data_IF_713259835202
#
_entry.id   IF_713259835202
#
_cell.length_a   1.000
_cell.length_b   1.000
_cell.length_c   1.000
_cell.angle_alpha   90.00
_cell.angle_beta   90.00
_cell.angle_gamma   90.00
#
_symmetry.space_group_name_H-M   'P 1'
#
loop_
_entity.id
_entity.type
_entity.pdbx_description
1 polymer ?
#
# COMPACT_ATOMS: atom_id res chain seq x y z
N UNK A 1 -22.38 -43.33 9.83
CA UNK A 1 -23.38 -42.26 9.01
C UNK A 1 -22.77 -41.62 7.84
N UNK A 2 -22.78 -42.15 6.27
CA UNK A 2 -21.89 -41.83 5.31
C UNK A 2 -22.56 -40.63 4.86
N UNK A 3 -21.76 -39.46 4.89
CA UNK A 3 -22.14 -38.29 4.33
C UNK A 3 -22.22 -38.20 2.60
N UNK A 4 -23.21 -38.05 2.30
CA UNK A 4 -23.49 -38.24 1.03
C UNK A 4 -22.50 -37.20 -0.28
N UNK A 5 -22.14 -37.12 -1.16
CA UNK A 5 -20.98 -36.62 -1.84
C UNK A 5 -22.18 -34.93 -2.47
N UNK A 6 -23.47 -35.40 -2.31
CA UNK A 6 -23.89 -33.98 -2.90
C UNK A 6 -23.77 -33.26 -1.27
N UNK A 7 -23.54 -33.61 -0.55
CA UNK A 7 -23.47 -32.44 1.03
C UNK A 7 -21.89 -32.12 0.60
N UNK A 8 -21.05 -32.82 -0.08
CA UNK A 8 -19.76 -31.79 -0.43
C UNK A 8 -19.62 -30.79 -1.36
N UNK A 9 -20.63 -30.80 -2.32
CA UNK A 9 -20.72 -29.61 -3.42
C UNK A 9 -21.28 -28.30 -2.29
N UNK A 10 -22.18 -28.61 -1.76
CA UNK A 10 -22.39 -27.21 -1.32
C UNK A 10 -21.81 -26.25 -0.09
N UNK A 11 -20.60 -27.03 0.06
CA UNK A 11 -19.36 -26.24 0.88
C UNK A 11 -18.26 -25.86 0.04
N UNK A 12 -18.41 -25.83 -1.11
CA UNK A 12 -17.54 -25.15 -1.82
C UNK A 12 -17.76 -23.99 -2.17
N UNK A 13 -17.20 -22.86 -1.68
CA UNK A 13 -17.07 -21.17 -2.04
C UNK A 13 -17.48 -20.80 -3.07
N UNK A 14 -18.89 -20.22 -3.33
CA UNK A 14 -19.23 -20.11 -4.60
C UNK A 14 -19.16 -18.62 -4.23
N UNK A 15 -18.98 -17.57 -6.03
CA UNK A 15 -18.95 -16.70 -6.24
C UNK A 15 -20.61 -15.97 -6.78
N UNK A 16 -21.52 -15.67 -6.28
CA UNK A 16 -22.46 -15.26 -6.82
C UNK A 16 -22.85 -12.99 -6.78
N UNK A 17 -22.59 -12.82 -8.35
CA UNK A 17 -22.42 -11.93 -8.72
C UNK A 17 -24.10 -11.33 -9.56
N UNK A 18 -24.86 -10.44 -9.61
CA UNK A 18 -25.91 -9.41 -10.30
C UNK A 18 -25.22 -9.23 -10.95
N UNK A 19 -25.63 -9.09 -12.05
CA UNK A 19 -25.19 -8.30 -13.37
C UNK A 19 -25.98 -7.00 -13.76
N UNK A 20 -25.18 -5.95 -13.98
CA UNK A 20 -26.10 -4.53 -14.11
C UNK A 20 -26.78 -4.29 -13.06
N UNK A 21 -26.61 -4.27 -11.83
CA UNK A 21 -27.31 -4.22 -10.67
C UNK A 21 -28.21 -2.92 -10.77
N UNK A 22 -27.61 -2.19 -11.47
CA UNK A 22 -27.66 -0.24 -10.82
C UNK A 22 -27.24 0.13 -12.45
N UNK A 23 -28.11 0.84 -13.21
CA UNK A 23 -27.28 1.64 -14.27
C UNK A 23 -26.91 2.55 -14.07
N UNK A 24 -25.74 3.25 -15.06
CA UNK A 24 -24.98 3.79 -14.67
C UNK A 24 -25.37 5.18 -15.40
N UNK A 25 -26.08 6.49 -14.66
CA UNK A 25 -26.92 7.58 -15.00
C UNK A 25 -26.19 8.77 -14.06
N UNK A 26 -26.08 9.92 -15.03
CA UNK A 26 -26.67 11.09 -13.95
C UNK A 26 -27.57 11.77 -13.43
N UNK A 27 -28.69 11.06 -13.48
CA UNK A 27 -30.18 11.60 -13.10
C UNK A 27 -30.00 11.73 -11.91
N UNK A 28 -29.35 10.73 -11.12
CA UNK A 28 -29.89 11.12 -9.66
C UNK A 28 -28.93 12.02 -8.94
N UNK A 29 -27.41 12.56 -9.92
CA UNK A 29 -27.14 13.57 -9.29
C UNK A 29 -27.61 15.27 -9.44
N UNK A 30 -28.22 15.18 -10.39
CA UNK A 30 -29.58 16.47 -10.53
C UNK A 30 -30.51 16.33 -9.37
N UNK A 31 -30.84 15.01 -8.33
CA UNK A 31 -31.33 15.12 -7.24
C UNK A 31 -30.91 14.99 -6.21
N UNK A 32 -30.22 15.80 -5.14
CA UNK A 32 -29.68 16.05 -4.16
C UNK A 32 -30.39 15.20 -3.15
N UNK A 33 -30.29 14.61 -2.13
CA UNK A 33 -30.74 13.38 -1.13
C UNK A 33 -32.36 12.86 -1.83
N UNK A 34 -32.09 11.97 -3.19
CA UNK A 34 -32.31 10.80 -3.52
C UNK A 34 -32.61 9.65 -2.93
N UNK A 35 -31.50 9.58 -1.81
CA UNK A 35 -31.01 8.23 -0.83
C UNK A 35 -32.20 8.46 0.04
N UNK A 36 -32.78 9.61 0.30
CA UNK A 36 -33.79 9.85 1.49
C UNK A 36 -34.91 10.45 1.18
N UNK A 37 -36.26 9.32 1.17
CA UNK A 37 -37.87 9.86 0.72
C UNK A 37 -38.08 11.33 1.52
N UNK A 38 -37.43 11.87 2.52
CA UNK A 38 -37.37 12.73 3.14
C UNK A 38 -36.84 13.82 2.67
N UNK A 39 -35.84 13.81 2.27
CA UNK A 39 -34.61 14.76 1.82
C UNK A 39 -35.27 14.83 -0.03
N UNK A 40 -35.46 13.90 -0.38
CA UNK A 40 -35.94 13.60 -1.99
C UNK A 40 -36.83 14.84 -2.29
N UNK A 41 -37.90 14.92 -1.72
CA UNK A 41 -39.12 16.10 -1.16
C UNK A 41 -38.47 17.80 -1.61
N UNK A 42 -37.27 17.97 -1.67
CA UNK A 42 -36.75 19.51 -2.14
C UNK A 42 -36.42 20.07 -0.56
N UNK A 43 -35.53 21.21 -0.50
CA UNK A 43 -35.07 22.32 0.52
C UNK A 43 -36.09 22.95 0.72
N UNK A 44 -37.26 22.23 2.00
CA UNK A 44 -37.95 23.69 2.72
C UNK A 44 -37.27 24.61 3.52
N UNK A 45 -36.06 23.91 4.20
CA UNK A 45 -35.50 24.92 5.22
C UNK A 45 -34.07 24.61 5.07
N UNK A 46 -33.12 25.45 5.83
CA UNK A 46 -31.82 25.39 5.33
C UNK A 46 -31.30 23.97 6.18
N UNK A 47 -32.11 23.69 7.19
CA UNK A 47 -32.02 22.49 7.76
C UNK A 47 -31.68 21.16 7.05
N UNK A 48 -32.74 21.39 5.90
CA UNK A 48 -32.32 20.25 4.96
C UNK A 48 -31.02 20.07 4.37
N UNK A 49 -30.13 21.09 4.21
CA UNK A 49 -28.87 20.74 3.74
C UNK A 49 -27.67 20.09 4.77
N UNK A 50 -27.80 20.60 5.99
CA UNK A 50 -27.42 19.36 6.85
C UNK A 50 -27.73 18.11 6.93
N UNK A 51 -28.85 17.70 6.85
CA UNK A 51 -29.48 16.85 6.80
C UNK A 51 -28.21 15.93 5.72
N UNK A 52 -28.63 16.69 4.56
CA UNK A 52 -28.02 15.66 3.38
C UNK A 52 -26.45 15.48 3.47
N UNK A 53 -26.03 15.92 3.87
CA UNK A 53 -24.57 15.88 4.41
C UNK A 53 -24.30 14.88 5.87
N UNK A 54 -25.07 15.19 6.41
CA UNK A 54 -25.01 13.67 7.57
C UNK A 54 -25.71 12.43 7.36
N UNK A 55 -26.61 12.62 6.29
CA UNK A 55 -27.57 10.76 6.61
C UNK A 55 -26.68 10.29 5.02
N UNK A 56 -25.39 11.58 4.18
CA UNK A 56 -24.98 10.52 2.97
C UNK A 56 -24.74 9.34 2.81
N UNK A 57 -23.65 8.96 3.94
CA UNK A 57 -23.17 7.70 4.18
C UNK A 57 -23.53 7.07 5.41
N UNK A 58 -24.98 7.18 5.80
CA UNK A 58 -25.78 6.63 6.96
C UNK A 58 -26.67 5.37 6.00
N UNK A 59 -25.83 4.41 5.17
CA UNK A 59 -26.22 3.30 4.64
C UNK A 59 -27.93 2.85 5.02
N UNK A 60 -27.54 2.34 6.09
CA UNK A 60 -29.07 1.88 7.13
C UNK A 60 -30.40 2.57 7.09
N UNK A 61 -30.17 3.89 7.44
CA UNK A 61 -31.66 4.49 7.14
C UNK A 61 -32.04 5.01 5.48
N UNK A 62 -31.14 4.55 4.70
CA UNK A 62 -31.72 5.40 3.03
C UNK A 62 -32.28 3.68 2.74
N UNK A 63 -32.01 1.96 2.96
CA UNK A 63 -32.85 1.18 3.03
C UNK A 63 -32.63 0.06 3.92
N UNK A 64 -33.76 -0.79 4.37
CA UNK A 64 -33.89 -2.09 4.87
C UNK A 64 -33.05 -3.25 4.17
N UNK A 65 -32.59 -3.31 3.19
CA UNK A 65 -32.34 -4.19 2.26
C UNK A 65 -30.44 -4.55 3.13
N UNK A 66 -30.10 -5.41 3.32
CA UNK A 66 -28.92 -5.98 3.98
C UNK A 66 -27.61 -5.78 3.00
N UNK A 67 -28.24 -6.78 1.62
CA UNK A 67 -27.92 -6.69 0.45
C UNK A 67 -27.33 -6.03 0.24
N UNK A 68 -28.41 -4.35 -0.37
CA UNK A 68 -27.60 -3.26 -0.82
C UNK A 68 -26.73 -1.98 0.09
N UNK A 69 -27.30 -2.33 1.15
CA UNK A 69 -26.13 -1.36 2.07
C UNK A 69 -24.54 -2.09 2.05
N UNK A 70 -24.36 -3.83 2.15
CA UNK A 70 -23.66 -4.58 2.09
C UNK A 70 -22.63 -4.06 0.94
N UNK A 71 -23.43 -4.08 -0.57
CA UNK A 71 -22.79 -3.41 -2.07
C UNK A 71 -22.60 -1.98 -1.74
N UNK A 72 -22.79 -1.21 -1.03
CA UNK A 72 -22.75 0.49 -0.68
C UNK A 72 -21.48 0.44 -0.31
N UNK A 73 -21.46 -0.26 1.14
CA UNK A 73 -20.07 -0.81 1.73
C UNK A 73 -18.71 -1.03 1.30
N UNK A 74 -18.97 -2.13 0.04
CA UNK A 74 -18.15 -2.48 -0.73
C UNK A 74 -17.15 -2.00 -1.53
N UNK A 75 -18.42 -0.73 -1.89
CA UNK A 75 -17.85 0.08 -3.53
C UNK A 75 -17.45 1.08 -2.49
N UNK A 76 -18.09 1.91 -1.30
CA UNK A 76 -16.93 2.97 -0.59
C UNK A 76 -15.62 2.40 -0.61
N UNK A 77 -15.44 1.40 0.02
CA UNK A 77 -14.21 0.89 0.58
C UNK A 77 -13.36 0.98 -0.71
N UNK A 78 -13.44 0.98 -2.05
CA UNK A 78 -12.73 0.85 -3.04
C UNK A 78 -12.24 2.26 -3.15
N UNK A 79 -13.52 3.14 -3.34
CA UNK A 79 -13.77 4.63 -3.15
C UNK A 79 -12.66 4.97 -2.31
N UNK A 80 -12.39 4.88 -1.06
CA UNK A 80 -11.83 4.90 -0.10
C UNK A 80 -10.53 4.72 -0.65
N UNK A 81 -10.06 3.73 -0.71
CA UNK A 81 -8.63 3.40 -1.38
C UNK A 81 -7.94 3.70 -2.12
N UNK A 82 -9.14 4.21 -3.12
CA UNK A 82 -8.87 5.23 -4.17
C UNK A 82 -7.94 6.75 -3.72
N UNK A 83 -8.63 7.16 -2.91
CA UNK A 83 -8.33 8.39 -2.23
C UNK A 83 -6.76 8.45 -1.56
N UNK A 84 -6.21 7.15 -0.92
CA UNK A 84 -5.28 6.99 -0.26
C UNK A 84 -4.40 6.17 -1.33
N UNK A 85 -4.26 5.72 -2.09
CA UNK A 85 -3.20 5.53 -3.36
C UNK A 85 -3.03 7.04 -3.80
N UNK A 86 -4.18 7.97 -4.36
CA UNK A 86 -4.11 9.12 -5.12
C UNK A 86 -2.94 10.23 -3.93
N UNK A 87 -3.66 9.95 -2.32
CA UNK A 87 -2.70 10.77 -1.90
C UNK A 87 -1.15 10.23 -1.52
N UNK A 88 -1.26 8.88 -1.49
CA UNK A 88 0.43 8.54 -1.69
C UNK A 88 1.41 8.72 -2.84
N UNK A 89 0.64 8.74 -3.92
CA UNK A 89 1.21 8.87 -5.61
C UNK A 89 1.23 10.43 -5.36
N UNK A 90 1.00 11.52 -5.01
CA UNK A 90 1.02 12.59 -4.36
C UNK A 90 2.01 12.74 -3.81
N UNK A 91 2.26 12.13 -2.68
CA UNK A 91 3.30 12.45 -1.66
C UNK A 91 5.22 12.01 -2.68
N UNK A 92 4.40 10.54 -3.19
CA UNK A 92 5.87 10.46 -4.03
C UNK A 92 5.98 11.31 -4.92
N UNK A 93 4.74 12.31 -5.77
CA UNK A 93 5.05 12.90 -7.18
C UNK A 93 5.96 14.32 -6.12
N UNK A 94 5.36 14.63 -5.27
CA UNK A 94 6.15 16.03 -4.74
C UNK A 94 7.58 15.57 -4.09
N UNK A 95 8.15 14.16 -3.82
CA UNK A 95 9.33 14.06 -3.68
C UNK A 95 10.16 14.25 -5.20
N UNK A 96 9.74 13.85 -5.77
CA UNK A 96 10.45 13.53 -7.16
C UNK A 96 10.11 14.66 -7.96
N UNK A 97 9.20 16.04 -7.51
CA UNK A 97 9.40 17.02 -8.42
C UNK A 97 9.75 18.09 -7.74
N UNK A 98 9.43 18.56 -6.44
CA UNK A 98 9.30 19.57 -5.38
C UNK A 98 10.05 19.39 -4.43
N UNK A 99 11.34 18.47 -4.26
CA UNK A 99 12.20 18.12 -2.81
C UNK A 99 13.73 18.06 -3.05
N UNK A 100 14.22 18.25 -1.67
CA UNK A 100 15.86 17.82 -1.90
C UNK A 100 16.25 16.66 -1.61
N UNK A 101 15.62 15.79 -2.29
CA UNK A 101 15.51 14.23 -1.84
C UNK A 101 16.99 13.95 -1.90
N UNK A 102 17.49 14.09 -3.53
CA UNK A 102 18.94 13.45 -3.81
C UNK A 102 19.90 14.10 -2.69
N UNK A 103 19.90 15.63 -2.37
CA UNK A 103 20.99 16.40 -1.72
C UNK A 103 20.81 15.59 0.09
N UNK A 104 19.57 15.32 0.47
CA UNK A 104 19.60 15.11 1.60
C UNK A 104 20.08 13.49 1.99
N UNK A 105 20.17 12.51 0.36
CA UNK A 105 20.60 11.49 0.83
C UNK A 105 22.03 11.50 0.73
N UNK A 106 23.00 12.24 0.41
CA UNK A 106 23.74 12.65 0.51
C UNK A 106 25.09 12.92 1.94
N UNK A 107 23.64 13.50 2.54
CA UNK A 107 23.83 13.94 3.75
C UNK A 107 22.55 14.16 5.19
N UNK A 108 22.05 13.06 5.55
CA UNK A 108 21.03 13.06 5.73
C UNK A 108 20.91 13.82 7.19
N UNK A 109 22.27 14.06 7.86
CA UNK A 109 22.74 14.78 9.20
C UNK A 109 21.78 16.18 9.30
N UNK A 110 22.62 16.78 8.41
CA UNK A 110 22.58 18.15 8.35
C UNK A 110 21.36 18.53 7.65
N UNK A 111 21.21 18.12 6.29
CA UNK A 111 19.60 18.51 5.27
C UNK A 111 18.88 18.10 5.98
N UNK A 112 17.84 19.09 5.80
CA UNK A 112 16.13 19.21 6.53
C UNK A 112 15.61 18.85 5.34
N UNK A 113 14.39 17.83 5.56
CA UNK A 113 13.97 17.36 4.64
C UNK A 113 13.13 18.20 4.08
N UNK A 114 12.74 18.39 2.62
CA UNK A 114 11.44 19.29 2.42
C UNK A 114 10.83 18.55 0.74
N UNK A 115 9.72 19.01 0.77
CA UNK A 115 9.18 18.39 -0.20
C UNK A 115 8.05 19.19 -0.55
N UNK A 116 7.82 20.08 -0.57
CA UNK A 116 6.99 21.30 -0.62
C UNK A 116 7.42 22.87 -0.56
N UNK A 117 7.05 23.20 -1.97
CA UNK A 117 7.38 24.80 -2.35
C UNK A 117 6.39 25.90 -2.32
N UNK A 118 6.60 26.34 -1.88
CA UNK A 118 5.06 27.76 -2.02
C UNK A 118 5.57 28.70 -3.14
N UNK A 119 4.48 28.84 -3.61
CA UNK A 119 4.60 29.91 -5.01
C UNK A 119 4.48 31.75 -4.41
N UNK A 120 5.43 32.39 -5.11
CA UNK A 120 5.59 33.86 -4.70
C UNK A 120 4.64 34.69 -5.13
N UNK A 121 3.67 34.69 -4.19
CA UNK A 121 2.04 35.65 -5.20
C UNK A 121 2.11 36.90 -4.40
N UNK A 122 2.10 37.02 -2.87
CA UNK A 122 1.77 37.45 -2.17
C UNK A 122 2.73 37.62 -0.69
N UNK A 123 3.84 37.55 -0.90
CA UNK A 123 5.23 37.55 0.03
C UNK A 123 5.06 36.15 0.52
N UNK A 124 4.17 34.80 0.35
CA UNK A 124 4.03 33.65 1.08
C UNK A 124 5.29 33.05 0.69
N UNK A 125 6.56 33.34 -0.23
CA UNK A 125 7.41 32.67 -0.48
C UNK A 125 8.64 32.69 0.86
N UNK A 126 8.09 33.20 1.97
CA UNK A 126 8.81 33.96 3.03
C UNK A 126 8.82 32.21 3.81
N UNK A 127 7.65 31.56 3.52
CA UNK A 127 7.65 29.90 3.84
C UNK A 127 8.67 29.11 3.52
N UNK A 128 9.46 29.24 2.24
CA UNK A 128 10.51 28.74 1.72
C UNK A 128 12.03 28.91 2.33
N UNK A 129 11.83 28.49 3.65
CA UNK A 129 13.31 28.16 4.78
C UNK A 129 13.98 27.88 3.90
N UNK A 130 15.76 28.13 3.91
CA UNK A 130 16.61 27.28 3.43
C UNK A 130 16.40 26.05 4.73
N UNK A 131 16.75 24.87 4.03
CA UNK A 131 16.67 24.07 4.40
C UNK A 131 18.31 23.14 4.49
N UNK A 132 19.07 23.56 3.09
CA UNK A 132 20.29 23.16 3.27
C UNK A 132 20.25 22.36 1.83
N UNK A 133 21.26 22.02 1.30
CA UNK A 133 21.19 21.16 0.15
C UNK A 133 20.75 21.88 -1.75
N UNK A 134 21.32 23.40 -1.47
CA UNK A 134 20.84 24.30 -2.36
C UNK A 134 19.34 24.89 -2.66
N UNK A 135 18.54 24.41 -1.48
CA UNK A 135 17.18 23.87 -1.69
C UNK A 135 16.65 24.86 -0.79
N UNK A 136 15.14 25.50 -0.98
CA UNK A 136 14.58 26.58 -0.52
C UNK A 136 12.58 26.10 -0.47
N UNK A 137 12.24 25.54 0.88
CA UNK A 137 10.80 25.09 0.70
C UNK A 137 10.71 24.93 2.46
N UNK A 138 9.07 24.33 2.42
CA UNK A 138 8.38 24.08 3.77
C UNK A 138 9.61 22.84 3.91
N UNK A 139 10.09 22.99 5.17
CA UNK A 139 10.39 21.62 6.17
C UNK A 139 9.33 20.52 6.48
N UNK A 140 9.65 18.90 6.09
CA UNK A 140 8.36 18.26 6.59
C UNK A 140 8.87 17.74 7.33
N UNK A 141 7.88 16.86 7.85
CA UNK A 141 8.19 16.20 9.63
C UNK A 141 7.37 14.82 9.15
N UNK A 142 7.01 13.94 7.88
CA UNK A 142 6.39 13.05 7.90
C UNK A 142 7.00 12.09 7.43
N UNK A 143 8.60 11.84 7.78
CA UNK A 143 9.17 10.83 7.01
C UNK A 143 9.22 10.00 6.31
N UNK A 144 9.26 10.62 4.68
CA UNK A 144 8.83 10.07 3.97
C UNK A 144 10.73 9.51 3.08
N UNK A 145 11.29 10.97 3.67
CA UNK A 145 13.20 10.65 2.67
C UNK A 145 13.60 9.43 3.60
N UNK A 146 13.34 9.27 5.06
CA UNK A 146 13.79 7.81 5.88
C UNK A 146 13.15 6.50 5.33
N UNK A 147 11.62 7.15 4.77
CA UNK A 147 11.09 5.33 4.27
C UNK A 147 11.93 5.27 2.86
N UNK A 148 11.99 6.30 2.25
CA UNK A 148 12.48 5.84 0.94
C UNK A 148 13.57 5.05 0.74
N UNK A 149 14.78 5.78 1.82
CA UNK A 149 15.98 5.39 2.13
C UNK A 149 16.23 3.92 2.52
N UNK A 150 14.96 3.71 3.38
CA UNK A 150 15.08 2.17 3.44
C UNK A 150 14.22 1.38 2.52
N UNK A 151 13.61 1.83 1.57
CA UNK A 151 13.53 1.13 0.36
C UNK A 151 14.18 1.14 -0.53
N UNK A 152 15.07 1.44 -0.67
CA UNK A 152 16.75 1.02 -1.62
C UNK A 152 16.10 2.20 -2.69
N UNK A 153 15.26 3.87 -2.28
CA UNK A 153 14.76 4.36 -3.50
C UNK A 153 16.07 5.27 -3.38
N UNK A 154 16.94 5.86 -4.51
CA UNK A 154 18.46 6.57 -4.57
C UNK A 154 17.88 7.86 -5.69
N UNK A 155 17.10 7.81 -6.54
CA UNK A 155 16.53 9.06 -7.39
C UNK A 155 15.23 9.60 -7.39
N UNK A 156 15.04 10.65 -7.94
CA UNK A 156 14.01 11.31 -7.92
C UNK A 156 12.86 10.78 -9.27
N UNK A 157 13.19 9.67 -10.36
CA UNK A 157 13.45 9.35 -11.17
C UNK A 157 12.28 7.96 -10.28
N UNK A 158 12.92 7.07 -9.82
CA UNK A 158 12.11 6.20 -9.02
C UNK A 158 10.91 7.21 -8.57
N UNK A 159 10.75 8.14 -7.52
CA UNK A 159 9.49 8.43 -7.01
C UNK A 159 8.60 8.60 -7.72
N UNK A 160 9.07 9.37 -9.34
CA UNK A 160 8.22 9.31 -10.20
C UNK A 160 7.17 8.06 -10.77
N UNK A 161 8.16 7.41 -11.09
CA UNK A 161 7.71 6.19 -11.57
C UNK A 161 6.82 5.19 -10.66
N UNK A 162 7.29 5.23 -9.23
CA UNK A 162 5.95 5.01 -8.08
C UNK A 162 4.66 5.92 -7.72
N UNK A 163 4.98 7.11 -8.10
CA UNK A 163 3.99 8.11 -8.17
C UNK A 163 2.85 7.62 -9.25
N UNK A 164 3.35 7.57 -10.75
CA UNK A 164 2.34 6.98 -11.78
C UNK A 164 1.83 6.00 -11.35
N UNK A 165 2.85 5.22 -10.60
CA UNK A 165 2.08 3.13 -9.91
C UNK A 165 0.76 3.87 -9.35
N UNK A 166 1.46 4.54 -8.32
CA UNK A 166 -0.12 4.69 -7.12
C UNK A 166 -1.39 5.26 -8.25
N UNK A 167 -0.76 5.98 -8.97
CA UNK A 167 -2.03 6.89 -9.66
C UNK A 167 -3.18 5.94 -10.55
N UNK A 168 -2.25 5.02 -11.18
CA UNK A 168 -3.01 3.78 -11.90
C UNK A 168 -3.55 2.99 -11.11
N UNK A 169 -2.97 2.71 -9.77
CA UNK A 169 -3.71 2.12 -8.75
C UNK A 169 -4.79 2.57 -7.94
N UNK A 170 -4.91 4.02 -8.20
CA UNK A 170 -6.17 4.60 -7.81
C UNK A 170 -6.98 4.65 -8.23
N UNK A 171 -6.88 4.74 -10.04
CA UNK A 171 -7.61 4.74 -11.03
C UNK A 171 -8.52 3.10 -11.21
N UNK A 172 -7.78 2.03 -11.08
CA UNK A 172 -7.80 0.53 -10.44
C UNK A 172 -8.76 0.81 -9.45
N UNK A 173 -8.86 1.25 -8.76
CA UNK A 173 -9.95 1.07 -6.96
C UNK A 173 -10.83 1.76 -7.84
N UNK A 174 -10.59 3.22 -8.11
CA UNK A 174 -12.38 3.82 -8.80
C UNK A 174 -13.13 2.82 -9.32
N UNK A 175 -12.46 2.29 -10.56
CA UNK A 175 -13.22 1.01 -11.76
C UNK A 175 -13.41 0.27 -10.85
N UNK A 176 -12.86 -0.33 -10.22
CA UNK A 176 -13.55 -1.88 -9.47
C UNK A 176 -14.44 -1.49 -8.48
N UNK A 177 -14.31 -0.40 -7.79
CA UNK A 177 -15.58 0.12 -6.84
C UNK A 177 -17.23 0.48 -8.19
N UNK A 178 -16.56 1.42 -8.76
CA UNK A 178 -18.14 1.27 -9.80
C UNK A 178 -18.33 -0.18 -10.76
N UNK A 179 -17.29 -1.10 -10.55
CA UNK A 179 -17.86 -2.38 -11.08
C UNK A 179 -18.38 -3.10 -10.30
N UNK A 180 -17.92 -3.23 -9.01
CA UNK A 180 -18.60 -3.92 -8.34
C UNK A 180 -20.00 -3.51 -7.76
N UNK A 181 -20.72 -2.30 -7.95
CA UNK A 181 -21.56 -1.45 -7.31
C UNK A 181 -22.79 -1.99 -8.85
N UNK A 182 -22.26 -1.40 -9.97
CA UNK A 182 -23.08 -1.15 -11.22
C UNK A 182 -23.03 -2.55 -12.07
N UNK A 183 -21.93 -3.20 -12.16
CA UNK A 183 -21.92 -4.14 -12.98
C UNK A 183 -22.02 -5.63 -12.59
N UNK A 184 -21.04 -5.91 -11.75
CA UNK A 184 -21.17 -7.25 -10.94
C UNK A 184 -21.09 -7.00 -9.22
N UNK A 185 -22.51 -7.05 -8.79
CA UNK A 185 -22.56 -6.63 -7.75
C UNK A 185 -22.64 -7.95 -7.12
N UNK A 186 -22.13 -8.56 -5.45
CA UNK A 186 -22.04 -9.12 -4.97
C UNK A 186 -23.39 -8.92 -4.52
N UNK A 187 -23.51 -10.73 -3.95
CA UNK A 187 -24.75 -10.79 -3.22
C UNK A 187 -24.31 -10.84 -1.84
N UNK A 188 -25.68 -11.20 -0.97
CA UNK A 188 -25.40 -11.37 0.60
C UNK A 188 -24.47 -12.33 1.03
N UNK A 189 -24.74 -13.87 0.22
CA UNK A 189 -24.23 -15.02 0.99
C UNK A 189 -22.69 -14.64 0.51
N UNK A 190 -22.22 -13.71 -0.37
CA UNK A 190 -20.47 -13.48 -0.70
C UNK A 190 -20.00 -13.06 0.37
N UNK A 191 -20.77 -11.73 0.77
CA UNK A 191 -20.36 -10.85 1.89
C UNK A 191 -20.13 -12.01 3.44
N UNK A 192 -21.30 -12.66 3.16
CA UNK A 192 -21.26 -13.27 4.68
C UNK A 192 -20.42 -14.53 4.84
N UNK A 193 -19.39 -14.88 3.69
CA UNK A 193 -18.25 -16.12 3.71
C UNK A 193 -17.54 -15.37 4.53
N UNK A 194 -17.46 -15.69 6.04
CA UNK A 194 -16.52 -14.99 6.98
C UNK A 194 -15.24 -16.29 6.69
N UNK A 195 -15.53 -17.54 6.72
CA UNK A 195 -14.23 -18.35 6.45
C UNK A 195 -13.46 -18.27 5.26
N UNK A 196 -14.09 -18.15 4.24
CA UNK A 196 -12.91 -17.71 3.12
C UNK A 196 -12.65 -16.13 3.01
N UNK A 197 -13.11 -15.05 3.79
CA UNK A 197 -12.84 -13.81 4.06
C UNK A 197 -11.79 -13.75 4.79
N UNK A 198 -11.39 -14.79 6.01
CA UNK A 198 -10.29 -14.31 7.26
C UNK A 198 -9.03 -15.53 6.13
N UNK A 199 -9.42 -16.66 5.18
CA UNK A 199 -8.25 -17.17 4.94
C UNK A 199 -7.37 -16.63 3.87
N UNK A 200 -8.72 -15.77 3.14
CA UNK A 200 -7.85 -14.99 1.82
C UNK A 200 -7.04 -13.73 2.55
N UNK A 201 -7.71 -12.90 3.49
CA UNK A 201 -6.87 -12.10 4.14
C UNK A 201 -5.69 -12.23 5.06
N UNK A 202 -5.29 -13.20 5.59
CA UNK A 202 -4.60 -13.69 6.87
C UNK A 202 -3.55 -14.36 5.82
N UNK A 203 -3.65 -15.43 5.17
CA UNK A 203 -2.53 -15.92 3.75
C UNK A 203 -2.46 -14.98 2.87
N UNK A 204 -3.85 -14.47 2.53
CA UNK A 204 -3.16 -13.81 0.55
C UNK A 204 -2.85 -12.08 1.10
N UNK A 205 -3.72 -11.54 2.21
CA UNK A 205 -3.59 -9.69 2.21
C UNK A 205 -2.31 -9.56 2.90
N UNK A 206 -2.04 -10.40 4.03
CA UNK A 206 -1.06 -10.76 5.27
C UNK A 206 -0.31 -11.33 4.79
N UNK A 207 -0.61 -12.53 4.68
CA UNK A 207 0.70 -13.29 4.59
C UNK A 207 1.86 -13.13 3.02
N UNK A 208 0.99 -13.15 2.32
CA UNK A 208 1.96 -12.52 0.66
C UNK A 208 2.37 -11.65 0.53
N UNK A 209 1.74 -10.24 1.04
CA UNK A 209 2.54 -9.36 1.62
C UNK A 209 3.18 -8.88 2.31
N UNK A 210 3.76 -9.69 3.60
CA UNK A 210 4.42 -9.91 4.32
C UNK A 210 5.55 -10.28 3.09
N UNK A 211 5.40 -11.27 2.77
CA UNK A 211 6.23 -12.29 1.55
C UNK A 211 6.94 -11.41 0.49
N UNK A 212 6.37 -10.40 -0.17
CA UNK A 212 6.90 -10.08 -0.98
C UNK A 212 7.37 -8.29 -0.32
N UNK A 213 6.91 -8.56 0.43
CA UNK A 213 7.94 -7.09 1.05
C UNK A 213 9.01 -7.77 1.17
N UNK A 214 9.40 -8.84 2.25
CA UNK A 214 10.61 -9.46 2.40
C UNK A 214 11.90 -9.72 1.41
N UNK A 215 11.00 -10.01 0.32
CA UNK A 215 11.51 -9.98 -0.81
C UNK A 215 12.08 -9.30 -1.09
N UNK A 216 11.65 -8.21 -1.55
CA UNK A 216 11.95 -6.54 -1.50
C UNK A 216 12.98 -6.45 -0.50
N UNK A 217 12.87 -6.29 0.56
CA UNK A 217 14.15 -5.78 1.31
C UNK A 217 15.07 -6.67 1.18
N UNK A 218 15.00 -8.32 1.15
CA UNK A 218 16.38 -8.91 0.77
C UNK A 218 17.38 -8.97 -0.67
N UNK A 219 16.39 -8.42 -1.90
CA UNK A 219 17.09 -8.03 -3.19
C UNK A 219 17.08 -6.65 -3.62
N UNK A 220 16.48 -5.86 -2.72
CA UNK A 220 16.77 -4.34 -2.93
C UNK A 220 17.11 -3.43 -1.86
N UNK A 221 16.35 -2.94 -1.24
CA UNK A 221 16.72 -2.22 0.23
C UNK A 221 17.90 -3.02 1.01
N UNK A 222 18.40 -4.05 1.43
CA UNK A 222 19.83 -4.55 1.40
C UNK A 222 20.82 -4.57 0.95
N UNK A 223 21.39 -5.00 -0.14
CA UNK A 223 22.17 -4.28 -0.92
C UNK A 223 22.04 -2.51 -1.36
N UNK A 224 21.50 -2.21 -1.38
CA UNK A 224 21.49 -0.32 -1.34
C UNK A 224 21.69 0.04 -0.44
N UNK A 225 21.26 -0.20 1.12
CA UNK A 225 21.34 0.68 2.13
C UNK A 225 22.41 -0.18 2.92
N UNK A 226 23.42 -1.36 2.56
CA UNK A 226 24.71 -1.50 3.09
C UNK A 226 25.40 -0.87 2.27
N UNK A 227 25.67 -0.79 0.96
CA UNK A 227 26.34 0.57 -0.17
C UNK A 227 26.27 1.74 0.24
N UNK A 228 24.39 2.58 1.17
CA UNK A 228 24.51 3.87 1.32
C UNK A 228 25.20 3.89 3.11
N UNK A 229 25.17 3.13 3.82
CA UNK A 229 25.73 3.15 4.65
C UNK A 229 27.08 2.80 4.93
N UNK A 230 28.00 2.24 3.93
CA UNK A 230 29.56 2.35 3.60
C UNK A 230 29.89 3.85 3.33
N UNK A 231 29.10 4.63 2.71
CA UNK A 231 29.48 5.93 2.23
C UNK A 231 29.67 5.70 0.76
N UNK A 232 29.26 5.19 0.49
CA UNK A 232 28.90 5.38 -1.62
C UNK A 232 27.97 6.17 -1.72
N UNK A 233 28.48 7.05 -2.75
CA UNK A 233 27.83 7.91 -3.44
C UNK A 233 26.35 7.35 -4.09
N UNK A 234 25.17 7.92 -3.95
CA UNK A 234 23.79 7.60 -4.95
C UNK A 234 23.96 7.22 -6.13
N UNK A 235 24.86 7.47 -6.47
CA UNK A 235 24.66 7.96 -8.19
C UNK A 235 25.72 6.99 -8.82
N UNK A 236 27.17 6.74 -7.30
CA UNK A 236 27.35 5.28 -7.80
C UNK A 236 27.15 3.92 -7.79
N UNK A 237 25.92 3.60 -7.11
CA UNK A 237 25.20 2.58 -6.53
C UNK A 237 24.46 2.34 -7.78
N UNK A 238 24.94 0.57 -8.15
CA UNK A 238 24.59 -0.01 -9.11
C UNK A 238 22.65 0.21 -9.02
N UNK A 239 21.72 -0.31 -10.14
CA UNK A 239 20.56 0.44 -9.97
C UNK A 239 19.78 -0.87 -9.86
N UNK A 240 18.50 -0.96 -8.98
CA UNK A 240 18.35 -2.55 -8.27
C UNK A 240 17.95 -3.61 -9.00
N UNK A 241 17.89 -3.32 -10.35
CA UNK A 241 17.47 -4.29 -11.16
C UNK A 241 19.30 -5.29 -11.72
N UNK A 242 20.36 -4.58 -11.27
CA UNK A 242 21.45 -5.10 -11.54
C UNK A 242 21.68 -6.37 -10.49
N UNK A 243 21.50 -5.99 -8.98
CA UNK A 243 21.21 -6.38 -7.93
C UNK A 243 20.70 -7.68 -8.59
N UNK A 244 19.15 -7.64 -8.82
CA UNK A 244 18.70 -9.13 -9.18
C UNK A 244 19.36 -10.07 -10.40
N UNK A 245 20.31 -9.20 -11.28
CA UNK A 245 20.13 -10.19 -12.09
C UNK A 245 21.63 -10.52 -12.18
N UNK A 246 22.74 -9.76 -11.39
CA UNK A 246 24.36 -10.28 -11.06
C UNK A 246 24.04 -10.31 -9.94
N UNK A 247 23.87 -12.14 -9.44
CA UNK A 247 24.20 -12.40 -8.54
C UNK A 247 25.84 -12.93 -8.27
N UNK A 248 26.75 -12.33 -9.29
CA UNK A 248 28.16 -11.62 -8.20
C UNK A 248 28.45 -10.67 -7.51
N UNK A 249 27.46 -9.71 -8.09
CA UNK A 249 27.14 -7.89 -7.57
C UNK A 249 26.54 -8.53 -6.13
N UNK A 250 25.49 -9.08 -6.32
CA UNK A 250 24.76 -9.82 -4.54
C UNK A 250 25.63 -10.38 -3.60
N UNK A 251 26.78 -11.47 -4.53
CA UNK A 251 27.49 -12.34 -3.37
C UNK A 251 28.53 -11.83 -3.09
N UNK A 252 29.33 -10.14 -3.66
CA UNK A 252 30.43 -9.56 -2.95
C UNK A 252 29.45 -8.62 -1.52
N UNK A 253 28.18 -8.65 -1.64
CA UNK A 253 27.94 -7.86 -0.57
C UNK A 253 27.39 -9.15 0.78
N UNK A 254 26.94 -10.54 0.22
CA UNK A 254 26.36 -11.07 0.58
C UNK A 254 26.92 -12.55 0.43
N UNK A 255 28.05 -13.08 0.73
CA UNK A 255 28.57 -14.38 0.30
C UNK A 255 27.38 -15.60 0.06
N UNK A 256 26.64 -15.43 0.71
CA UNK A 256 25.35 -16.98 0.88
C UNK A 256 24.73 -16.68 -0.20
N UNK A 257 24.86 -15.92 -1.07
CA UNK A 257 23.68 -15.76 -2.49
C UNK A 257 25.14 -16.55 -3.70
N UNK A 258 25.82 -17.09 -3.99
CA UNK A 258 26.92 -17.94 -4.23
C UNK A 258 26.36 -19.38 -4.30
N UNK A 259 26.05 -19.51 -3.12
CA UNK A 259 25.00 -20.95 -2.84
C UNK A 259 23.94 -21.40 -3.34
N UNK A 260 23.19 -20.06 -3.58
CA UNK A 260 21.74 -20.18 -4.82
C UNK A 260 20.73 -20.77 -3.68
N UNK A 261 20.10 -21.38 -4.03
CA UNK A 261 18.41 -21.77 -3.88
C UNK A 261 18.75 -23.47 -2.77
N UNK A 262 19.88 -23.52 -3.33
CA UNK A 262 20.37 -25.61 -2.60
C UNK A 262 19.80 -25.30 -1.06
N UNK A 263 20.77 -24.61 -0.01
CA UNK A 263 20.23 -24.23 0.80
C UNK A 263 18.72 -24.70 1.79
N UNK A 264 18.11 -23.65 0.88
CA UNK A 264 16.41 -23.12 1.40
C UNK A 264 15.92 -25.06 1.15
N UNK A 265 16.13 -25.16 -0.05
CA UNK A 265 15.37 -26.80 -0.35
C UNK A 265 15.97 -27.71 0.50
N UNK A 266 17.34 -27.81 1.10
CA UNK A 266 17.66 -29.16 1.56
C UNK A 266 17.79 -28.55 3.33
N UNK A 267 17.07 -27.13 3.95
CA UNK A 267 16.80 -27.35 5.30
C UNK A 267 17.92 -26.75 5.96
N UNK A 268 19.05 -26.09 4.81
CA UNK A 268 20.34 -25.49 5.80
C UNK A 268 20.11 -23.95 5.99
N UNK A 269 19.42 -23.72 6.67
CA UNK A 269 18.88 -22.42 6.72
C UNK A 269 19.67 -21.14 7.17
N UNK A 270 20.75 -21.95 8.16
CA UNK A 270 21.86 -21.03 8.88
C UNK A 270 22.94 -20.04 7.98
N UNK A 271 22.65 -20.94 6.40
CA UNK A 271 23.07 -20.47 5.50
C UNK A 271 23.48 -18.97 5.10
N UNK A 272 22.08 -18.47 5.33
CA UNK A 272 21.59 -16.94 4.60
C UNK A 272 21.64 -16.36 5.89
N UNK A 273 23.11 -16.76 7.20
CA UNK A 273 22.38 -15.42 7.78
C UNK A 273 23.80 -13.99 7.60
N UNK A 274 23.73 -14.03 6.75
CA UNK A 274 24.45 -12.85 6.11
C UNK A 274 23.46 -11.91 5.73
N UNK A 275 22.24 -12.38 5.81
CA UNK A 275 21.51 -10.88 4.99
C UNK A 275 19.62 -11.37 5.72
N UNK A 276 19.49 -12.66 6.44
CA UNK A 276 18.52 -13.07 7.33
C UNK A 276 19.34 -13.00 9.08
N UNK A 277 19.08 -11.91 9.67
CA UNK A 277 19.55 -11.73 10.74
C UNK A 277 19.02 -11.92 12.36
N UNK A 278 19.48 -11.71 13.12
CA UNK A 278 18.78 -11.64 14.13
C UNK A 278 19.61 -10.69 15.75
N UNK A 279 20.30 -9.35 14.94
CA UNK A 279 21.11 -8.80 16.18
C UNK A 279 20.71 -8.29 17.04
N UNK A 280 19.37 -7.44 16.95
CA UNK A 280 18.63 -6.78 17.60
C UNK A 280 19.28 -5.37 18.30
N UNK A 281 18.81 -4.26 18.70
CA UNK A 281 19.18 -2.94 18.44
C UNK A 281 19.08 -2.00 17.41
N UNK A 282 19.93 -1.36 17.37
CA UNK A 282 20.06 -0.36 16.16
C UNK A 282 21.39 -0.11 15.27
N UNK A 283 21.49 -0.24 14.48
CA UNK A 283 22.62 -0.12 13.30
C UNK A 283 23.34 1.48 13.95
N UNK A 284 24.26 1.10 14.22
CA UNK A 284 25.59 1.99 14.83
C UNK A 284 25.64 3.53 13.47
N UNK A 285 25.50 3.22 12.75
CA UNK A 285 25.63 4.56 11.10
C UNK A 285 24.26 4.78 11.24
N UNK A 286 23.24 4.14 11.22
CA UNK A 286 22.17 5.09 10.64
C UNK A 286 21.24 5.30 11.68
N UNK A 287 21.52 4.81 13.27
CA UNK A 287 20.29 4.70 14.19
C UNK A 287 19.20 4.64 14.26
N UNK A 288 19.02 3.24 13.48
CA UNK A 288 17.56 2.94 12.99
C UNK A 288 17.75 1.18 13.22
N UNK A 289 16.78 0.58 12.93
CA UNK A 289 16.86 -0.74 13.17
C UNK A 289 17.32 -1.29 12.05
N UNK A 290 18.52 -2.69 12.06
CA UNK A 290 18.96 -3.56 10.99
C UNK A 290 17.53 -3.88 10.00
N UNK A 291 17.54 -3.31 8.71
CA UNK A 291 17.12 -4.12 7.80
C UNK A 291 17.39 -5.62 7.35
N UNK A 292 18.35 -5.84 8.01
CA UNK A 292 18.41 -7.49 8.32
C UNK A 292 17.08 -8.22 8.99
N UNK A 293 17.67 -7.40 9.66
CA UNK A 293 16.29 -8.24 11.06
C UNK A 293 14.74 -7.77 10.42
N UNK A 294 15.01 -6.68 10.15
CA UNK A 294 13.07 -6.58 9.64
C UNK A 294 12.71 -7.23 8.24
N UNK A 295 13.75 -7.68 7.47
CA UNK A 295 13.33 -8.44 6.50
C UNK A 295 13.48 -10.14 7.36
N UNK A 296 14.13 -10.80 7.88
CA UNK A 296 13.69 -11.74 8.27
C UNK A 296 12.49 -11.57 9.68
N UNK A 297 12.37 -10.32 10.12
CA UNK A 297 10.76 -10.06 10.88
C UNK A 297 9.81 -10.88 9.65
N UNK A 298 9.66 -9.71 8.49
CA UNK A 298 8.51 -9.76 7.90
C UNK A 298 8.24 -11.22 7.09
N UNK A 299 9.76 -12.26 6.81
CA UNK A 299 9.35 -13.54 6.58
C UNK A 299 8.59 -14.68 7.41
N UNK A 300 9.55 -14.27 8.66
CA UNK A 300 8.40 -15.23 9.56
C UNK A 300 7.15 -14.89 9.87
N UNK A 301 6.82 -13.06 9.71
CA UNK A 301 5.56 -13.28 9.74
C UNK A 301 4.86 -13.94 8.45
N UNK A 302 5.43 -13.88 7.37
CA UNK A 302 4.77 -14.23 6.07
C UNK A 302 4.49 -15.84 6.59
N UNK A 303 5.35 -16.44 7.11
CA UNK A 303 5.17 -18.19 7.28
C UNK A 303 3.65 -17.75 8.50
N UNK A 304 3.48 -17.34 9.33
CA UNK A 304 3.01 -17.14 10.22
C UNK A 304 1.39 -17.44 9.82
N UNK A 305 1.25 -16.03 8.95
CA UNK A 305 0.09 -15.79 8.50
C UNK A 305 -0.64 -16.38 7.42
N UNK A 306 0.82 -17.25 6.34
CA UNK A 306 0.26 -17.76 5.30
C UNK A 306 -0.67 -19.45 6.01
N UNK A 307 0.15 -19.71 6.86
CA UNK A 307 -0.15 -21.15 7.35
C UNK A 307 -1.55 -20.36 8.75
N UNK A 308 -1.75 -19.55 9.49
CA UNK A 308 -2.57 -19.00 9.78
C UNK A 308 -3.95 -18.96 8.90
N UNK A 309 -4.14 -18.82 7.80
CA UNK A 309 -5.03 -18.52 6.78
C UNK A 309 -5.14 -20.06 5.78
N UNK A 310 -4.74 -20.86 6.54
CA UNK A 310 -5.31 -22.26 5.97
C UNK A 310 -5.88 -23.27 7.09
N UNK A 311 -6.22 -22.06 8.39
CA UNK A 311 -6.76 -22.77 9.47
C UNK A 311 -8.47 -23.18 9.50
N UNK A 312 -9.28 -22.43 8.16
CA UNK A 312 -10.45 -22.20 8.53
C UNK A 312 -11.20 -23.16 7.12
N UNK A 313 -12.44 -23.93 7.70
CA UNK A 313 -12.57 -24.83 5.84
C UNK A 313 -13.47 -23.95 4.66
N UNK A 314 -13.01 -24.21 3.54
CA UNK A 314 -13.68 -23.38 2.51
C UNK A 314 -13.67 -24.82 1.12
#
# INVERSE_FOLDING_TARGET
MAISSTDRRAKNVQIFVEKDAVETSFAKWAQPGHFSRTLAKGPKTTTWIWNLHADAHDFDSQTSSLEEVSRKIFSAHFGQLAVIFLWISGMHFHGAYFSNYSAWLTDPVNIKQSSQVVWPIVGQEILNADVGGNFQGVQTTSGWFQMWRAEGITSEVELYWIAIGGLAMSAIMLFAGWFHYHKAAPKLEWFQNAESMMNHHLAGLLGLGCLSWSGHQIHIALPINKLLDAGVAPQEIPLPHEFLINRELMSQLYPSFSKGLAPFFAGQWGEYSDFLTFKGGLNPVTGGLWLSDIAHHHLALAVLFIFAGHMYRT
#
